data_IF_676070720374
#
_entry.id   IF_676070720374
#
_cell.length_a   1.000
_cell.length_b   1.000
_cell.length_c   1.000
_cell.angle_alpha   90.00
_cell.angle_beta   90.00
_cell.angle_gamma   90.00
#
_symmetry.space_group_name_H-M   'P 1'
#
loop_
_entity.id
_entity.type
_entity.pdbx_description
1 polymer ?
#
# COMPACT_ATOMS: atom_id res chain seq x y z
N UNK A 1 9.47 -30.21 -16.42
CA UNK A 1 9.17 -29.54 -15.43
C UNK A 1 9.47 -28.10 -16.08
N UNK A 2 8.40 -27.18 -16.43
CA UNK A 2 8.66 -26.15 -16.61
C UNK A 2 9.58 -25.17 -15.28
N UNK A 3 10.22 -24.76 -15.75
CA UNK A 3 11.30 -23.87 -14.66
C UNK A 3 10.36 -22.81 -14.77
N UNK A 4 9.89 -22.48 -13.38
CA UNK A 4 9.34 -21.47 -13.52
C UNK A 4 10.97 -19.63 -13.13
N UNK A 5 11.77 -19.76 -13.68
CA UNK A 5 12.34 -18.75 -13.90
C UNK A 5 11.92 -18.08 -14.97
N UNK A 6 10.77 -17.98 -15.71
CA UNK A 6 10.97 -17.36 -17.50
C UNK A 6 10.20 -16.11 -17.26
N UNK A 7 9.61 -16.10 -15.65
CA UNK A 7 8.17 -14.75 -15.36
C UNK A 7 8.46 -14.31 -14.31
N UNK A 8 8.51 -12.98 -14.73
CA UNK A 8 8.29 -11.52 -14.09
C UNK A 8 7.44 -10.56 -13.31
N UNK A 9 7.16 -11.17 -12.24
CA UNK A 9 5.97 -10.26 -11.62
C UNK A 9 6.33 -8.74 -11.49
N UNK A 10 5.67 -8.07 -11.68
CA UNK A 10 5.18 -6.51 -11.53
C UNK A 10 4.29 -6.25 -10.51
N UNK A 11 4.60 -5.83 -9.23
CA UNK A 11 3.79 -5.04 -8.76
C UNK A 11 3.04 -3.66 -8.29
N UNK A 12 2.85 -2.90 -9.21
CA UNK A 12 2.26 -1.64 -9.17
C UNK A 12 1.42 -1.41 -8.11
N UNK A 13 1.84 -0.46 -6.88
CA UNK A 13 1.09 -0.14 -5.61
C UNK A 13 1.05 1.58 -5.65
N UNK A 14 -0.22 2.20 -5.05
CA UNK A 14 0.11 3.57 -4.64
C UNK A 14 0.21 3.62 -3.18
N UNK A 15 0.14 4.52 -2.73
CA UNK A 15 0.30 5.00 -1.68
C UNK A 15 -1.45 5.19 -0.94
N UNK A 16 -1.15 4.43 0.28
CA UNK A 16 -3.18 4.24 0.61
C UNK A 16 -3.34 6.08 1.47
N UNK A 17 -4.85 6.46 1.52
CA UNK A 17 -5.14 7.94 1.92
C UNK A 17 -4.26 8.01 3.23
N UNK A 18 -4.48 7.52 3.83
CA UNK A 18 -3.90 7.37 5.47
C UNK A 18 -2.41 7.89 4.74
N UNK A 19 -1.37 6.82 4.12
CA UNK A 19 0.05 7.28 3.89
C UNK A 19 0.19 8.75 3.34
N UNK A 20 -0.75 9.18 2.20
CA UNK A 20 -0.96 10.20 1.54
C UNK A 20 -1.24 11.39 2.55
N UNK A 21 -1.82 11.17 3.47
CA UNK A 21 -2.06 12.25 4.53
C UNK A 21 -1.03 12.24 5.74
N UNK A 22 -0.41 11.05 6.07
CA UNK A 22 1.12 11.38 6.65
C UNK A 22 1.92 11.93 6.26
N UNK A 23 2.18 12.02 4.93
CA UNK A 23 3.46 12.62 4.15
C UNK A 23 3.06 14.40 4.06
N UNK A 24 1.29 13.95 3.96
CA UNK A 24 1.10 16.04 3.57
C UNK A 24 1.22 16.43 5.12
N UNK A 25 1.14 15.61 6.01
CA UNK A 25 1.11 16.66 7.10
C UNK A 25 2.05 16.10 8.11
N UNK A 26 3.00 15.50 7.95
CA UNK A 26 4.18 14.93 8.32
C UNK A 26 4.14 14.15 9.38
N UNK A 27 3.30 14.02 10.54
CA UNK A 27 2.93 13.23 11.42
C UNK A 27 1.75 12.71 11.58
N UNK A 28 1.64 11.28 12.23
CA UNK A 28 -0.16 10.54 12.23
C UNK A 28 -0.90 11.86 13.10
N UNK A 29 -0.25 12.11 13.84
CA UNK A 29 -0.99 13.29 15.05
C UNK A 29 -2.09 14.45 14.29
N UNK A 30 -0.78 15.02 13.12
CA UNK A 30 -1.44 15.78 12.35
C UNK A 30 -2.28 15.54 11.40
N UNK A 31 -2.10 14.69 11.39
CA UNK A 31 -3.10 13.81 10.09
C UNK A 31 -4.34 13.96 10.70
N UNK A 32 -4.90 12.76 11.65
CA UNK A 32 -5.81 12.92 12.57
C UNK A 32 -6.32 14.36 12.82
N UNK A 33 -5.79 15.06 13.65
CA UNK A 33 -6.03 16.30 13.81
C UNK A 33 -6.86 16.75 12.03
N UNK A 34 -6.41 16.95 11.42
CA UNK A 34 -7.34 16.95 9.94
C UNK A 34 -8.42 16.19 9.55
N UNK A 35 -8.48 15.15 10.00
CA UNK A 35 -9.41 13.81 9.95
C UNK A 35 -10.73 14.62 10.37
N UNK A 36 -10.49 14.64 11.59
CA UNK A 36 -11.14 15.04 13.11
C UNK A 36 -11.53 16.18 12.67
N UNK A 37 -11.13 16.88 12.36
CA UNK A 37 -11.80 18.59 12.05
C UNK A 37 -12.28 18.70 10.54
N UNK A 38 -12.36 17.94 10.13
CA UNK A 38 -13.27 17.72 8.27
C UNK A 38 -14.44 16.97 9.04
N UNK A 39 -14.88 16.69 10.23
CA UNK A 39 -15.67 15.83 10.39
C UNK A 39 -15.90 14.29 9.68
N UNK A 40 -14.31 13.82 9.55
CA UNK A 40 -14.15 12.67 9.02
C UNK A 40 -13.87 11.31 9.70
N UNK A 41 -14.40 10.16 9.85
CA UNK A 41 -14.51 8.65 10.48
C UNK A 41 -12.64 8.59 10.36
N UNK A 42 -11.59 8.69 11.00
CA UNK A 42 -10.47 8.11 10.91
C UNK A 42 -10.44 6.44 11.34
N UNK A 43 -11.69 6.26 11.60
CA UNK A 43 -11.29 4.49 11.42
C UNK A 43 -11.28 4.09 10.34
N UNK A 44 -12.40 4.45 8.90
CA UNK A 44 -12.60 4.12 7.66
C UNK A 44 -10.96 4.14 7.14
N UNK A 45 -10.22 5.38 7.45
CA UNK A 45 -8.54 5.44 6.34
C UNK A 45 -7.76 4.42 7.49
N UNK A 46 -8.10 3.75 8.75
CA UNK A 46 -7.38 2.88 9.07
C UNK A 46 -7.73 1.40 8.95
N UNK A 47 -9.17 1.66 8.60
CA UNK A 47 -9.60 -0.06 7.94
C UNK A 47 -9.12 -0.18 6.76
N UNK A 48 -9.24 1.00 6.05
CA UNK A 48 -8.66 0.59 3.88
C UNK A 48 -7.34 0.51 4.51
N UNK A 49 -6.20 0.65 4.78
CA UNK A 49 -4.88 1.10 5.26
C UNK A 49 -4.70 -0.42 5.79
N UNK A 50 -4.63 -0.89 6.47
CA UNK A 50 -4.54 -2.11 7.56
C UNK A 50 -4.98 -3.22 6.19
N UNK A 51 -6.40 -3.06 5.08
CA UNK A 51 -7.49 -3.91 4.84
C UNK A 51 -5.72 -3.63 3.40
N UNK A 52 -6.09 -2.81 2.90
CA UNK A 52 -4.72 -2.51 1.81
C UNK A 52 -3.51 -3.43 1.64
N UNK A 53 -2.33 -2.60 3.06
CA UNK A 53 -1.68 -3.24 3.00
C UNK A 53 -1.74 -4.95 3.55
N UNK A 54 -2.54 -5.53 4.03
CA UNK A 54 -3.05 -7.02 4.24
C UNK A 54 -2.80 -7.36 2.85
N UNK A 55 -3.72 -6.80 2.19
CA UNK A 55 -4.01 -7.29 0.26
C UNK A 55 -2.48 -7.26 -0.13
N UNK A 56 -1.66 -6.26 -0.12
CA UNK A 56 -0.74 -6.05 -0.88
C UNK A 56 0.80 -7.17 0.15
N UNK A 57 0.59 -7.33 1.20
CA UNK A 57 1.24 -8.67 1.47
C UNK A 57 1.34 -9.43 0.89
N UNK A 58 -0.14 -10.21 0.80
CA UNK A 58 -0.77 -11.13 0.38
C UNK A 58 -0.43 -11.50 -0.90
N UNK A 59 -0.70 -10.56 -1.79
CA UNK A 59 -0.09 -11.10 -3.06
C UNK A 59 1.20 -10.01 -3.61
N UNK A 60 2.14 -9.81 -2.68
CA UNK A 60 3.92 -10.04 -2.79
C UNK A 60 4.23 -10.99 -2.65
N UNK A 61 3.58 -12.10 -1.18
CA UNK A 61 3.90 -13.81 -0.73
C UNK A 61 3.36 -14.31 -2.03
N UNK A 62 2.72 -14.46 -2.67
CA UNK A 62 2.17 -15.44 -3.60
C UNK A 62 2.90 -14.98 -5.02
N UNK A 63 3.51 -13.69 -5.11
CA UNK A 63 4.10 -12.90 -6.33
C UNK A 63 5.78 -13.69 -6.43
N UNK A 64 6.41 -13.50 -5.21
CA UNK A 64 7.18 -14.08 -4.69
C UNK A 64 7.90 -15.17 -5.12
N UNK A 65 6.57 -16.45 -4.66
CA UNK A 65 6.76 -17.54 -4.68
C UNK A 65 6.81 -18.02 -6.34
N UNK A 66 6.42 -17.38 -7.12
CA UNK A 66 5.95 -17.87 -8.61
C UNK A 66 7.53 -17.47 -9.26
N UNK A 67 8.27 -16.59 -9.12
CA UNK A 67 9.33 -15.89 -9.84
C UNK A 67 9.71 -14.91 -9.32
N UNK A 68 10.63 -14.20 -10.53
CA UNK A 68 10.97 -12.82 -10.32
C UNK A 68 9.79 -11.95 -9.76
N UNK A 69 10.43 -11.39 -9.16
CA UNK A 69 9.25 -9.49 -8.39
C UNK A 69 9.82 -8.78 -8.07
N UNK A 70 8.54 -7.51 -8.69
CA UNK A 70 9.53 -6.33 -8.45
C UNK A 70 8.40 -5.56 -8.03
N UNK A 71 8.37 -5.08 -6.69
CA UNK A 71 7.35 -3.93 -6.47
C UNK A 71 7.70 -2.37 -6.30
N UNK A 72 7.04 -1.73 -7.48
CA UNK A 72 7.02 -0.20 -8.02
C UNK A 72 6.15 0.47 -6.79
N UNK A 73 5.91 1.25 -6.65
CA UNK A 73 5.65 2.48 -6.58
C UNK A 73 4.97 3.93 -7.67
N UNK A 74 4.19 3.76 -7.56
CA UNK A 74 3.11 4.43 -8.87
C UNK A 74 3.62 5.69 -9.81
N UNK A 75 3.99 6.40 -8.01
CA UNK A 75 4.52 8.06 -8.25
C UNK A 75 5.73 7.43 -8.75
N UNK A 76 6.74 7.13 -9.01
CA UNK A 76 8.13 6.71 -9.39
C UNK A 76 8.01 5.98 -10.96
N UNK A 77 7.12 5.98 -11.69
CA UNK A 77 7.08 5.67 -13.17
C UNK A 77 7.05 7.15 -13.55
#
# INVERSE_FOLDING_TARGET
MQRNEDFRFVLVMRKSRLQELIERFNTWSQAKFYLEHNNVEVKDYLNEHNLYQKQLTEAELILKSLGRFQLLERGLL
#
